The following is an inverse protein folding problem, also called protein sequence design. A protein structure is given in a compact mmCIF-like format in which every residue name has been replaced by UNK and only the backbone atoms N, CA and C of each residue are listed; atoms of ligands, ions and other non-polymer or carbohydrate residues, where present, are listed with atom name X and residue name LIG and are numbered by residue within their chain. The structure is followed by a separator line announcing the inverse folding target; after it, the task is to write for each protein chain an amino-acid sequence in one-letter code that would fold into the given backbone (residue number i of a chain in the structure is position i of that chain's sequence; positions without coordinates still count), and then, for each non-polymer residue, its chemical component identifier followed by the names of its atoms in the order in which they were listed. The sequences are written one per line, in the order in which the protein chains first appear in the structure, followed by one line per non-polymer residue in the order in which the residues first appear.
data_IF_722001955839
#
_entry.id   IF_722001955839
#
_cell.length_a   1.000
_cell.length_b   1.000
_cell.length_c   1.000
_cell.angle_alpha   90.00
_cell.angle_beta   90.00
_cell.angle_gamma   90.00
#
_symmetry.space_group_name_H-M   'P 1'
#
loop_
_entity.id
_entity.type
_entity.pdbx_description
1 polymer ?
#
# COMPACT_ATOMS: atom_id res chain seq x y z
N UNK A 1 13.21 24.02 0.12
CA UNK A 1 12.64 22.63 0.16
C UNK A 1 12.54 21.69 1.59
N UNK A 2 11.04 21.82 1.23
CA UNK A 2 10.36 20.84 2.44
C UNK A 2 10.44 19.42 1.62
N UNK A 3 10.30 18.88 3.03
CA UNK A 3 10.23 17.37 3.50
C UNK A 3 9.19 16.73 3.09
N UNK A 4 9.48 15.73 1.80
CA UNK A 4 7.59 15.97 1.03
C UNK A 4 7.17 14.62 2.15
N UNK A 5 5.99 14.60 1.86
CA UNK A 5 4.84 14.17 2.74
C UNK A 5 3.80 13.18 1.65
N UNK A 6 3.57 11.87 2.00
CA UNK A 6 2.76 11.08 0.67
C UNK A 6 1.86 10.07 1.44
N UNK A 7 0.78 9.96 1.25
CA UNK A 7 -0.48 8.84 1.66
C UNK A 7 -0.08 7.76 1.20
N UNK A 8 -0.38 6.70 2.18
CA UNK A 8 -0.09 5.52 1.91
C UNK A 8 -0.88 5.08 0.62
N UNK A 9 -2.26 4.71 0.90
CA UNK A 9 -3.27 4.57 -0.18
C UNK A 9 -4.48 5.18 0.09
N UNK A 10 -5.12 3.75 1.11
CA UNK A 10 -6.67 3.97 1.08
C UNK A 10 -7.15 4.61 2.02
N UNK A 11 -8.84 5.11 1.99
CA UNK A 11 -9.27 5.90 2.63
C UNK A 11 -10.40 5.29 2.97
N UNK A 12 -11.11 5.35 4.04
CA UNK A 12 -12.35 5.01 4.81
C UNK A 12 -13.56 5.15 3.24
N UNK A 13 -14.07 4.19 2.86
CA UNK A 13 -15.47 4.61 2.09
C UNK A 13 -16.29 5.03 2.98
N UNK A 14 -17.17 6.04 2.09
CA UNK A 14 -18.62 7.03 2.39
C UNK A 14 -19.36 5.73 2.43
N UNK A 15 -20.29 5.80 3.01
CA UNK A 15 -21.50 5.35 3.57
C UNK A 15 -22.25 4.64 2.42
N UNK A 16 -22.74 5.96 1.40
CA UNK A 16 -23.32 5.99 0.12
C UNK A 16 -22.46 5.19 -0.94
N UNK A 17 -20.99 4.74 -0.82
CA UNK A 17 -20.44 3.94 -1.84
C UNK A 17 -20.43 2.55 -0.82
N UNK A 18 -20.50 2.09 0.30
CA UNK A 18 -20.60 0.85 0.77
C UNK A 18 -21.87 1.05 0.68
N UNK A 19 -23.04 1.49 0.33
CA UNK A 19 -24.55 0.84 0.20
C UNK A 19 -24.50 0.57 -1.24
N UNK A 20 -23.78 1.47 -2.31
CA UNK A 20 -23.74 1.09 -3.44
C UNK A 20 -23.13 -0.40 -3.95
N UNK A 21 -21.62 -0.67 -3.29
CA UNK A 21 -20.93 -1.76 -3.38
C UNK A 21 -22.27 -3.04 -2.93
N UNK A 22 -23.22 -2.58 -1.55
CA UNK A 22 -23.90 -3.75 -1.21
C UNK A 22 -25.25 -4.21 -2.09
N UNK A 23 -25.39 -2.73 -3.02
CA UNK A 23 -26.78 -3.07 -4.20
C UNK A 23 -26.18 -3.65 -5.32
N UNK A 24 -24.98 -3.27 -5.54
CA UNK A 24 -24.43 -4.03 -6.55
C UNK A 24 -24.35 -5.38 -6.68
N UNK A 25 -23.52 -6.43 -5.37
CA UNK A 25 -23.45 -7.52 -4.56
C UNK A 25 -24.72 -8.41 -4.80
N UNK A 26 -26.10 -7.66 -4.92
CA UNK A 26 -27.59 -8.16 -4.85
C UNK A 26 -28.11 -8.06 -6.20
N UNK A 27 -27.30 -7.43 -7.28
CA UNK A 27 -27.68 -7.31 -8.74
C UNK A 27 -28.77 -6.19 -8.62
N UNK A 28 -28.79 -5.13 -7.78
CA UNK A 28 -29.81 -3.76 -7.53
C UNK A 28 -28.99 -2.45 -7.98
N UNK A 29 -27.83 -2.92 -8.52
CA UNK A 29 -27.19 -1.78 -9.57
C UNK A 29 -26.05 -2.42 -10.64
N UNK A 30 -25.99 -1.76 -11.37
CA UNK A 30 -25.95 -2.54 -12.57
C UNK A 30 -24.29 -2.07 -12.42
N UNK A 31 -23.18 -2.34 -13.23
CA UNK A 31 -22.14 -2.05 -13.07
C UNK A 31 -21.51 -0.48 -13.74
N UNK A 32 -22.05 0.09 -14.45
CA UNK A 32 -22.23 1.44 -15.06
C UNK A 32 -23.22 2.43 -14.10
N UNK A 33 -23.91 1.88 -13.12
CA UNK A 33 -24.35 2.80 -11.57
C UNK A 33 -23.47 2.81 -10.54
N UNK A 34 -22.77 1.33 -10.20
CA UNK A 34 -21.85 1.83 -9.20
C UNK A 34 -20.48 2.32 -10.02
N UNK A 35 -19.69 2.51 -11.10
CA UNK A 35 -18.94 2.79 -11.57
C UNK A 35 -19.16 4.68 -11.15
N UNK A 36 -20.39 5.16 -11.07
CA UNK A 36 -20.33 6.12 -11.01
C UNK A 36 -20.87 6.55 -9.26
N UNK A 37 -20.77 5.93 -8.38
CA UNK A 37 -21.33 6.23 -7.07
C UNK A 37 -19.53 6.21 -6.69
N UNK A 38 -18.79 5.02 -7.15
CA UNK A 38 -16.96 4.88 -7.22
C UNK A 38 -16.41 6.08 -7.93
N UNK A 39 -16.50 6.55 -8.79
CA UNK A 39 -16.46 7.85 -9.61
C UNK A 39 -16.44 9.14 -8.50
N UNK A 40 -17.67 9.39 -7.46
CA UNK A 40 -18.31 10.42 -6.73
C UNK A 40 -17.53 10.66 -5.56
N UNK A 41 -17.13 8.87 -5.22
CA UNK A 41 -16.57 9.12 -3.69
C UNK A 41 -14.84 9.71 -3.95
N UNK A 42 -14.13 8.89 -5.33
CA UNK A 42 -12.63 9.57 -5.64
C UNK A 42 -12.69 10.67 -5.61
N UNK A 43 -13.94 11.71 -6.63
CA UNK A 43 -13.81 12.66 -6.66
C UNK A 43 -13.80 13.32 -5.27
N UNK A 44 -14.63 13.34 -4.00
CA UNK A 44 -14.69 13.98 -2.86
C UNK A 44 -13.44 13.33 -2.34
N UNK A 45 -13.05 12.20 -2.43
CA UNK A 45 -11.54 12.30 -1.44
C UNK A 45 -10.36 12.78 -1.42
N UNK A 46 -10.24 12.98 -2.83
CA UNK A 46 -9.75 14.06 -3.72
C UNK A 46 -9.72 15.21 -3.35
N UNK A 47 -10.69 15.77 -3.62
CA UNK A 47 -11.03 17.18 -2.75
C UNK A 47 -10.51 17.57 -1.41
N UNK A 48 -11.50 16.18 -0.64
CA UNK A 48 -10.86 16.31 0.62
C UNK A 48 -9.00 16.31 1.30
N UNK A 49 -8.36 15.60 0.20
CA UNK A 49 -7.04 15.97 0.21
C UNK A 49 -6.58 16.77 0.23
N UNK A 50 -6.58 17.87 -0.73
CA UNK A 50 -6.42 18.90 -1.24
C UNK A 50 -6.72 19.94 -0.57
N UNK A 51 -8.22 19.82 0.65
CA UNK A 51 -8.16 20.67 1.74
C UNK A 51 -6.88 20.86 2.85
N UNK A 52 -6.59 19.10 3.09
CA UNK A 52 -5.61 18.90 4.26
C UNK A 52 -4.31 19.85 3.68
N UNK A 53 -4.34 20.03 2.16
CA UNK A 53 -2.84 20.68 2.21
C UNK A 53 -1.77 20.14 1.34
N UNK A 54 -2.28 18.19 0.78
CA UNK A 54 -1.78 17.11 0.48
C UNK A 54 -0.92 17.67 -0.29
N UNK A 55 0.78 17.32 -0.77
CA UNK A 55 1.24 18.00 -2.23
C UNK A 55 0.93 16.97 -3.15
N UNK A 56 0.69 15.61 -2.84
CA UNK A 56 0.64 14.39 -3.86
C UNK A 56 -0.99 13.62 -2.92
N UNK A 57 -1.33 13.45 -3.96
CA UNK A 57 -3.01 13.15 -3.58
C UNK A 57 -2.65 11.46 -3.82
N UNK A 58 -4.06 10.70 -3.59
CA UNK A 58 -3.69 9.44 -4.15
C UNK A 58 -5.33 9.12 -4.15
N UNK A 59 -6.24 8.16 -4.47
CA UNK A 59 -7.20 8.03 -5.44
C UNK A 59 -8.49 7.59 -4.41
N UNK A 60 -7.95 7.09 -3.04
CA UNK A 60 -8.33 6.66 -1.98
C UNK A 60 -8.71 5.06 -2.02
N UNK A 61 -8.63 4.84 -3.01
CA UNK A 61 -8.87 3.48 -3.28
C UNK A 61 -10.36 3.08 -3.43
N UNK A 62 -11.02 3.96 -3.54
CA UNK A 62 -12.55 4.16 -3.24
C UNK A 62 -13.36 3.25 -4.31
N UNK A 63 -12.73 3.10 -5.71
CA UNK A 63 -12.82 1.88 -6.55
C UNK A 63 -12.69 0.52 -6.60
N UNK A 64 -11.49 0.09 -5.41
CA UNK A 64 -10.77 -0.62 -5.19
C UNK A 64 -12.07 -1.75 -3.97
N UNK A 65 -12.43 -2.89 -4.56
CA UNK A 65 -12.75 -3.60 -3.71
C UNK A 65 -12.06 -4.34 -2.60
N UNK A 66 -10.50 -4.72 -2.81
CA UNK A 66 -9.79 -4.96 -2.47
C UNK A 66 -8.61 -4.36 -2.34
N UNK A 67 -7.45 -3.58 -1.75
CA UNK A 67 -6.08 -3.60 -2.38
C UNK A 67 -5.72 -4.34 -3.15
N UNK A 68 -6.13 -5.44 -2.20
CA UNK A 68 -4.49 -6.79 -2.76
C UNK A 68 -5.59 -7.81 -4.06
N UNK A 69 -7.04 -7.88 -3.88
CA UNK A 69 -7.33 -8.62 -5.05
C UNK A 69 -8.41 -7.67 -6.08
N UNK A 70 -8.11 -6.87 -5.82
CA UNK A 70 -8.97 -5.80 -7.17
C UNK A 70 -8.03 -6.39 -8.86
N UNK A 71 -6.79 -7.27 -8.97
CA UNK A 71 -6.17 -7.19 -10.03
C UNK A 71 -7.05 -8.44 -10.69
N UNK A 72 -7.69 -9.46 -10.13
CA UNK A 72 -8.18 -10.47 -10.43
C UNK A 72 -9.81 -10.42 -9.90
N UNK A 73 -10.08 -9.26 -9.15
CA UNK A 73 -11.68 -9.36 -9.34
C UNK A 73 -12.43 -9.78 -10.78
N UNK A 74 -13.19 -9.88 -10.17
CA UNK A 74 -14.44 -11.00 -11.34
C UNK A 74 -13.83 -11.76 -12.34
N UNK A 75 -12.35 -12.50 -12.21
CA UNK A 75 -12.12 -13.78 -12.46
C UNK A 75 -12.77 -14.98 -12.47
N UNK A 76 -12.96 -15.59 -13.59
CA UNK A 76 -14.29 -16.86 -13.52
C UNK A 76 -13.40 -18.04 -13.26
N UNK A 77 -12.17 -17.88 -13.16
CA UNK A 77 -11.29 -19.55 -12.77
C UNK A 77 -10.61 -18.92 -11.56
N UNK A 78 -11.11 -18.79 -10.42
CA UNK A 78 -10.89 -18.62 -9.17
C UNK A 78 -12.12 -19.24 -8.35
N UNK A 79 -11.65 -19.51 -7.08
CA UNK A 79 -11.76 -20.05 -6.25
C UNK A 79 -11.84 -19.81 -4.45
N UNK A 80 -12.78 -19.05 -3.61
CA UNK A 80 -12.40 -18.72 -2.61
C UNK A 80 -12.09 -19.70 -1.78
N UNK A 81 -11.71 -20.60 -1.82
CA UNK A 81 -11.20 -21.31 -0.66
C UNK A 81 -9.48 -21.45 -0.99
N UNK A 82 -9.09 -20.53 -0.96
CA UNK A 82 -7.23 -20.27 -1.45
C UNK A 82 -7.27 -20.02 0.40
N UNK A 83 -5.68 -19.39 0.39
CA UNK A 83 -4.95 -18.85 1.33
C UNK A 83 -5.67 -17.75 2.57
N UNK A 84 -5.38 -18.69 3.52
CA UNK A 84 -5.95 -18.00 4.80
C UNK A 84 -4.93 -16.89 5.39
N UNK A 85 -5.48 -15.58 5.72
CA UNK A 85 -4.42 -14.64 6.65
C UNK A 85 -5.20 -14.66 8.28
N UNK A 86 -4.63 -15.15 8.99
CA UNK A 86 -5.24 -14.91 10.42
C UNK A 86 -5.12 -13.17 11.24
N UNK A 87 -5.63 -12.70 12.15
CA UNK A 87 -5.45 -11.38 12.16
C UNK A 87 -5.45 -11.99 13.96
N UNK A 88 -4.72 -10.93 14.28
CA UNK A 88 -4.61 -11.08 16.24
C UNK A 88 -5.97 -10.76 16.74
N UNK A 89 -7.25 -10.39 16.15
CA UNK A 89 -8.40 -10.02 16.90
C UNK A 89 -8.92 -11.74 16.82
N UNK A 90 -8.16 -12.63 15.81
CA UNK A 90 -9.27 -13.98 15.65
C UNK A 90 -9.88 -13.82 14.61
N UNK A 91 -9.78 -13.00 13.48
CA UNK A 91 -10.53 -12.97 12.58
C UNK A 91 -9.56 -13.47 11.78
N UNK A 92 -10.19 -13.47 10.17
CA UNK A 92 -9.84 -14.06 9.06
C UNK A 92 -9.98 -13.26 7.74
N UNK A 93 -9.06 -12.81 7.32
CA UNK A 93 -9.52 -12.78 5.28
C UNK A 93 -8.48 -13.60 4.73
N UNK A 94 -9.43 -13.94 3.44
CA UNK A 94 -8.87 -15.59 2.63
C UNK A 94 -8.92 -14.37 0.98
N UNK A 95 -7.07 -15.20 0.75
CA UNK A 95 -7.24 -15.11 -0.66
C UNK A 95 -7.75 -15.82 -1.65
N UNK A 96 -8.35 -15.91 -2.84
CA UNK A 96 -8.49 -16.83 -3.92
C UNK A 96 -7.81 -17.97 -4.41
N UNK A 97 -7.93 -18.36 -4.75
CA UNK A 97 -6.92 -19.51 -5.53
C UNK A 97 -7.19 -20.30 -6.82
N UNK A 98 -6.50 -20.13 -7.40
CA UNK A 98 -6.41 -20.38 -9.04
C UNK A 98 -6.88 -21.78 -9.14
N UNK A 99 -7.73 -21.85 -10.09
CA UNK A 99 -8.33 -23.32 -10.63
C UNK A 99 -7.94 -23.74 -12.18
N UNK A 100 -7.79 -22.51 -12.93
CA UNK A 100 -7.04 -22.99 -14.37
C UNK A 100 -6.39 -22.11 -14.71
N UNK A 101 -5.78 -22.09 -15.16
CA UNK A 101 -4.86 -21.23 -16.48
C UNK A 101 -5.14 -20.78 -17.07
N UNK A 102 -4.70 -19.75 -18.21
CA UNK A 102 -3.30 -18.75 -17.77
C UNK A 102 -4.01 -17.91 -16.74
N UNK A 103 -2.87 -17.24 -16.31
CA UNK A 103 -3.33 -16.45 -15.11
C UNK A 103 -2.95 -15.60 -16.17
N UNK A 104 -4.60 -14.13 -15.49
CA UNK A 104 -4.09 -12.98 -16.40
C UNK A 104 -5.06 -11.42 -15.16
N UNK A 105 -4.64 -10.58 -15.55
CA UNK A 105 -5.38 -9.54 -14.79
C UNK A 105 -6.34 -9.17 -15.09
N UNK A 106 -7.29 -9.17 -14.49
CA UNK A 106 -8.90 -8.17 -14.93
C UNK A 106 -8.82 -6.70 -15.24
N UNK A 107 -8.07 -6.19 -14.06
CA UNK A 107 -8.27 -5.06 -13.85
C UNK A 107 -6.85 -4.70 -13.48
N UNK A 108 -6.81 -3.08 -14.23
CA UNK A 108 -5.32 -2.88 -13.69
C UNK A 108 -5.48 -1.19 -13.16
N UNK A 109 -4.64 -1.24 -12.19
CA UNK A 109 -4.76 -0.02 -11.36
C UNK A 109 -4.32 1.41 -12.08
N UNK A 110 -3.59 1.40 -13.66
CA UNK A 110 -3.59 2.96 -14.72
C UNK A 110 -5.38 2.89 -14.67
N UNK A 111 -6.34 2.03 -14.76
CA UNK A 111 -8.05 2.55 -14.69
C UNK A 111 -8.02 3.46 -13.53
N UNK A 112 -7.56 3.14 -12.35
CA UNK A 112 -8.53 4.27 -11.15
C UNK A 112 -7.77 5.51 -11.12
N UNK A 113 -6.15 4.97 -11.46
CA UNK A 113 -5.36 7.01 -12.04
C UNK A 113 -6.22 7.66 -12.91
N UNK A 114 -6.67 7.26 -13.96
CA UNK A 114 -7.11 7.79 -14.94
C UNK A 114 -8.36 7.98 -14.46
N UNK A 115 -8.93 7.41 -13.30
CA UNK A 115 -10.42 8.25 -12.81
C UNK A 115 -10.07 9.39 -11.84
N UNK A 116 -9.07 9.15 -10.87
CA UNK A 116 -8.80 10.57 -10.35
C UNK A 116 -7.92 11.42 -11.15
N UNK A 117 -7.27 11.49 -11.71
CA UNK A 117 -6.97 12.52 -12.89
C UNK A 117 -7.84 12.87 -13.67
N UNK A 118 -9.05 12.82 -14.02
CA UNK A 118 -10.11 13.90 -14.07
C UNK A 118 -11.05 14.48 -13.56
N UNK A 119 -10.22 14.74 -12.31
CA UNK A 119 -10.60 15.26 -11.13
C UNK A 119 -9.65 16.15 -10.61
N UNK A 120 -8.40 15.85 -10.76
CA UNK A 120 -7.33 17.02 -10.16
C UNK A 120 -5.97 16.99 -11.21
N UNK A 121 -5.50 17.86 -11.43
CA UNK A 121 -3.99 18.39 -11.58
C UNK A 121 -2.93 18.02 -10.78
N UNK A 122 -3.19 17.90 -9.27
CA UNK A 122 -2.39 17.86 -8.82
C UNK A 122 -1.40 16.33 -8.75
N UNK A 123 0.00 15.91 -8.66
CA UNK A 123 0.56 15.13 -8.28
C UNK A 123 -0.45 13.41 -7.54
N UNK A 124 -0.82 12.63 -8.56
CA UNK A 124 -1.44 11.19 -8.21
C UNK A 124 -0.13 10.26 -7.88
N UNK A 125 -0.44 9.69 -6.32
CA UNK A 125 0.34 8.71 -6.48
C UNK A 125 -0.15 7.03 -6.55
N UNK A 126 -0.50 6.27 -7.19
CA UNK A 126 -1.17 4.82 -7.30
C UNK A 126 -0.56 3.34 -6.56
N UNK A 127 -1.09 3.25 -5.65
CA UNK A 127 -0.69 1.61 -5.43
C UNK A 127 -1.36 0.37 -5.76
N UNK A 128 -0.46 -0.33 -5.72
CA UNK A 128 -0.35 -1.56 -6.62
C UNK A 128 0.31 -2.12 -5.39
N UNK A 129 -0.79 -3.39 -5.90
CA UNK A 129 -0.28 -4.73 -5.00
C UNK A 129 1.07 -5.75 -5.73
N UNK A 130 2.01 -6.17 -4.75
CA UNK A 130 3.06 -6.88 -4.91
C UNK A 130 3.02 -8.10 -5.49
N UNK A 131 3.53 -8.64 -6.39
CA UNK A 131 3.10 -9.56 -7.26
C UNK A 131 3.66 -10.71 -6.16
N UNK A 132 4.13 -10.55 -5.38
CA UNK A 132 4.72 -11.87 -3.89
C UNK A 132 3.48 -11.80 -3.50
N UNK A 133 2.65 -10.87 -3.09
CA UNK A 133 1.06 -11.38 -2.54
C UNK A 133 0.39 -12.08 -3.41
N UNK A 134 0.26 -12.29 -4.68
CA UNK A 134 -0.72 -12.45 -5.66
C UNK A 134 0.20 -13.58 -5.82
N UNK A 135 1.06 -14.17 -5.78
CA UNK A 135 1.90 -15.62 -5.90
C UNK A 135 1.29 -16.44 -5.25
N UNK A 136 0.60 -16.14 -3.98
CA UNK A 136 -0.06 -17.07 -3.28
C UNK A 136 -1.62 -17.59 -3.79
N UNK A 137 -1.98 -17.28 -4.94
CA UNK A 137 -3.19 -17.43 -5.67
C UNK A 137 -3.16 -18.87 -6.04
N UNK A 138 -1.85 -18.94 -6.57
CA UNK A 138 -1.24 -20.30 -7.05
C UNK A 138 -1.18 -21.30 -6.17
N UNK A 139 -2.08 -22.57 -6.36
CA UNK A 139 -2.72 -24.02 -5.65
C UNK A 139 -1.20 -24.83 -5.32
N UNK A 140 -0.77 -25.67 -3.73
CA UNK A 140 -0.22 -26.13 -3.70
C UNK A 140 0.17 -27.52 -4.54
N UNK A 141 -1.19 -27.64 -5.06
CA UNK A 141 -1.36 -28.78 -6.03
C UNK A 141 -1.24 -28.24 -7.41
N UNK A 142 -0.86 -28.70 -8.06
CA UNK A 142 -0.39 -28.26 -9.61
C UNK A 142 -1.62 -28.30 -10.44
N UNK A 143 -1.55 -27.68 -11.29
CA UNK A 143 -2.84 -27.40 -12.10
C UNK A 143 -2.20 -27.78 -13.40
N UNK A 144 -3.58 -28.40 -14.11
CA UNK A 144 -3.67 -29.24 -15.43
C UNK A 144 -3.14 -28.74 -16.61
N UNK A 145 -1.90 -29.03 -17.11
CA UNK A 145 -1.73 -28.05 -18.43
C UNK A 145 -1.30 -26.50 -18.27
N UNK A 146 -0.92 -26.09 -16.63
CA UNK A 146 -0.58 -25.05 -16.39
C UNK A 146 0.35 -25.28 -14.99
N UNK A 147 1.53 -25.06 -15.16
CA UNK A 147 2.66 -24.85 -14.26
C UNK A 147 2.83 -23.76 -13.29
N UNK A 148 3.53 -24.10 -12.03
CA UNK A 148 3.52 -23.02 -10.90
C UNK A 148 4.50 -21.98 -11.75
N UNK A 149 5.88 -21.95 -12.84
CA UNK A 149 6.50 -21.69 -13.26
C UNK A 149 6.03 -20.98 -14.50
N UNK A 150 5.17 -21.17 -15.01
CA UNK A 150 4.29 -20.61 -16.07
C UNK A 150 3.48 -19.62 -15.53
N UNK A 151 2.90 -19.74 -14.19
CA UNK A 151 2.02 -19.12 -13.53
C UNK A 151 3.03 -17.40 -13.22
N UNK A 152 4.57 -17.65 -12.49
CA UNK A 152 5.15 -16.89 -11.58
C UNK A 152 5.35 -16.14 -12.71
N UNK A 153 5.52 -16.81 -14.41
CA UNK A 153 6.40 -15.72 -15.41
C UNK A 153 4.70 -15.02 -15.83
N UNK A 154 3.95 -15.44 -16.52
CA UNK A 154 2.78 -14.72 -16.69
C UNK A 154 2.04 -13.31 -15.39
N UNK A 155 2.17 -13.82 -14.01
CA UNK A 155 2.41 -13.05 -12.94
C UNK A 155 3.60 -11.89 -13.03
N UNK A 156 4.72 -12.16 -13.47
CA UNK A 156 5.26 -11.09 -13.58
C UNK A 156 5.45 -10.23 -14.75
N UNK A 157 4.36 -10.71 -15.67
CA UNK A 157 4.29 -9.61 -16.94
C UNK A 157 3.10 -8.74 -16.26
N UNK A 158 2.28 -9.27 -15.79
CA UNK A 158 0.83 -8.73 -15.46
C UNK A 158 1.13 -7.53 -14.77
N UNK A 159 2.19 -7.90 -13.59
CA UNK A 159 2.53 -7.00 -12.40
C UNK A 159 3.30 -5.78 -13.30
N UNK A 160 4.41 -6.07 -14.06
CA UNK A 160 5.11 -5.23 -15.19
C UNK A 160 4.17 -4.22 -15.80
N UNK A 161 3.11 -4.88 -16.34
CA UNK A 161 2.15 -4.00 -17.28
C UNK A 161 1.51 -3.00 -16.68
N UNK A 162 1.16 -3.67 -15.04
CA UNK A 162 0.65 -2.84 -14.16
C UNK A 162 1.11 -1.41 -13.73
N UNK A 163 2.24 -1.80 -13.34
CA UNK A 163 3.26 -0.51 -12.99
C UNK A 163 3.75 0.30 -14.32
N UNK A 164 4.08 -0.36 -15.21
CA UNK A 164 3.95 0.57 -16.67
C UNK A 164 2.94 0.91 -16.52
N UNK A 165 1.86 0.68 -17.19
CA UNK A 165 0.30 1.56 -17.22
C UNK A 165 0.29 2.80 -16.32
N UNK A 166 0.76 2.59 -14.88
CA UNK A 166 0.49 3.59 -13.93
C UNK A 166 1.63 4.61 -14.56
N UNK A 167 2.90 4.49 -14.59
CA UNK A 167 3.64 5.42 -14.80
C UNK A 167 3.99 6.41 -16.04
N UNK A 168 3.38 4.90 -17.26
CA UNK A 168 3.05 6.10 -18.59
C UNK A 168 1.74 6.96 -18.44
N UNK A 169 0.70 6.64 -17.52
CA UNK A 169 -0.17 7.30 -17.47
C UNK A 169 0.29 8.81 -16.61
N UNK A 170 1.30 8.79 -16.08
CA UNK A 170 1.84 10.08 -15.29
C UNK A 170 1.26 10.30 -14.17
N UNK A 171 1.32 8.77 -13.10
CA UNK A 171 1.33 8.55 -12.00
C UNK A 171 2.52 9.36 -10.97
N UNK A 172 2.42 10.08 -9.68
CA UNK A 172 3.35 10.78 -9.49
C UNK A 172 4.68 9.55 -9.06
N UNK A 173 4.32 8.80 -8.54
CA UNK A 173 5.01 7.55 -8.02
C UNK A 173 3.90 6.35 -8.65
N UNK A 174 4.59 5.09 -8.69
CA UNK A 174 3.88 3.96 -8.25
C UNK A 174 4.12 3.28 -6.72
N UNK A 175 3.40 2.47 -5.94
CA UNK A 175 4.03 1.92 -4.85
C UNK A 175 3.17 0.51 -4.87
N UNK A 176 4.51 -0.51 -4.45
CA UNK A 176 4.12 -1.95 -4.59
C UNK A 176 3.98 -2.22 -2.72
N UNK A 177 2.05 -2.98 -2.65
CA UNK A 177 1.80 -2.66 -1.27
C UNK A 177 2.52 -4.45 -1.10
N UNK A 178 3.35 -4.33 0.23
CA UNK A 178 4.39 -5.57 0.53
C UNK A 178 4.62 -6.32 1.57
N UNK A 179 2.94 -6.05 1.92
CA UNK A 179 2.54 -6.35 3.35
C UNK A 179 2.57 -7.78 3.95
N UNK A 180 2.66 -8.57 3.05
CA UNK A 180 2.75 -10.09 3.20
C UNK A 180 3.92 -10.10 3.62
N UNK A 181 5.41 -9.65 3.14
CA UNK A 181 6.57 -9.70 3.64
C UNK A 181 6.66 -9.44 4.95
N UNK A 182 6.28 -8.74 5.78
CA UNK A 182 6.08 -8.74 7.30
C UNK A 182 5.61 -10.09 7.71
N UNK A 183 4.20 -10.69 6.99
CA UNK A 183 3.94 -12.16 7.81
C UNK A 183 4.79 -12.79 7.27
N UNK A 184 5.64 -12.74 5.98
CA UNK A 184 6.81 -14.20 5.87
C UNK A 184 7.33 -14.83 7.36
N UNK A 185 8.00 -13.92 7.78
CA UNK A 185 8.40 -13.80 9.10
C UNK A 185 7.70 -15.08 9.96
N UNK A 186 6.57 -14.81 10.37
CA UNK A 186 5.75 -15.38 10.90
C UNK A 186 5.29 -16.86 10.55
N UNK A 187 5.15 -17.03 9.35
CA UNK A 187 5.12 -18.38 8.72
C UNK A 187 6.41 -19.04 8.17
N UNK A 188 7.71 -18.81 8.01
CA UNK A 188 8.88 -18.83 8.08
C UNK A 188 9.72 -18.08 8.65
N UNK A 189 10.30 -18.17 10.09
CA UNK A 189 11.18 -17.66 10.62
C UNK A 189 12.63 -17.40 10.35
N UNK A 190 12.64 -18.62 9.33
CA UNK A 190 14.40 -18.71 8.58
C UNK A 190 14.35 -17.82 7.69
N UNK A 191 13.31 -16.69 7.40
CA UNK A 191 13.41 -15.87 6.36
C UNK A 191 13.40 -16.28 4.62
N UNK A 192 13.61 -17.82 4.62
CA UNK A 192 13.53 -18.43 3.33
C UNK A 192 11.95 -17.84 2.41
N UNK A 193 11.10 -17.89 2.92
CA UNK A 193 9.91 -17.40 2.19
C UNK A 193 10.09 -15.79 1.91
N UNK A 194 10.46 -15.12 3.01
CA UNK A 194 11.03 -13.71 2.47
C UNK A 194 12.06 -13.45 1.43
N UNK A 195 12.95 -14.03 1.26
CA UNK A 195 13.65 -14.25 0.19
C UNK A 195 13.29 -14.30 -0.98
N UNK A 196 12.16 -15.08 -1.16
CA UNK A 196 11.79 -16.18 -2.49
C UNK A 196 10.88 -14.78 -2.50
N UNK A 197 9.61 -14.14 -1.87
CA UNK A 197 9.20 -13.05 -2.14
C UNK A 197 9.80 -11.47 -2.67
N UNK A 198 11.12 -11.06 -1.99
CA UNK A 198 12.04 -10.26 -2.43
C UNK A 198 12.99 -10.68 -3.75
N UNK A 199 12.97 -11.92 -4.03
CA UNK A 199 13.70 -12.46 -5.30
C UNK A 199 12.19 -12.36 -6.56
N UNK A 200 11.08 -12.56 -6.39
CA UNK A 200 10.41 -12.45 -7.10
C UNK A 200 9.48 -11.00 -7.86
N UNK A 201 9.51 -9.91 -6.40
CA UNK A 201 9.45 -8.54 -6.37
C UNK A 201 10.67 -7.86 -7.61
N UNK A 202 11.89 -8.52 -7.29
CA UNK A 202 12.82 -7.77 -8.14
C UNK A 202 13.10 -8.40 -9.16
N UNK A 203 12.67 -9.37 -9.54
CA UNK A 203 12.56 -9.85 -11.26
C UNK A 203 11.32 -9.01 -12.12
N UNK A 204 10.39 -8.36 -11.55
CA UNK A 204 9.52 -7.30 -11.77
C UNK A 204 10.11 -5.88 -11.73
N UNK A 205 10.73 -5.62 -10.75
CA UNK A 205 11.51 -4.12 -10.38
C UNK A 205 12.69 -4.26 -11.75
N UNK A 206 13.62 -5.40 -11.90
CA UNK A 206 14.50 -5.36 -12.53
C UNK A 206 13.84 -5.44 -14.02
N UNK A 207 12.72 -5.01 -14.40
CA UNK A 207 12.29 -4.71 -16.12
C UNK A 207 12.15 -3.73 -16.16
N UNK A 208 12.54 -2.38 -14.96
CA UNK A 208 12.30 -0.90 -15.01
C UNK A 208 13.93 -0.43 -15.38
N UNK A 209 14.24 0.76 -15.56
CA UNK A 209 15.28 1.62 -15.73
C UNK A 209 15.48 2.57 -13.86
N UNK A 210 16.41 2.68 -13.81
CA UNK A 210 16.96 3.17 -12.93
C UNK A 210 15.85 4.54 -12.63
N UNK A 211 15.74 5.03 -14.18
CA UNK A 211 14.93 6.62 -13.72
C UNK A 211 13.21 6.60 -13.49
N UNK A 212 13.23 4.89 -13.79
CA UNK A 212 11.51 4.33 -13.20
C UNK A 212 11.71 4.10 -12.24
N UNK A 213 12.47 3.48 -11.72
CA UNK A 213 12.60 2.77 -10.23
C UNK A 213 12.93 3.52 -9.29
N UNK A 214 13.27 4.91 -9.52
CA UNK A 214 13.19 6.19 -8.91
C UNK A 214 12.14 6.49 -8.21
N UNK A 215 10.88 6.77 -9.42
CA UNK A 215 9.29 6.54 -9.19
C UNK A 215 8.40 5.11 -8.68
N UNK A 216 9.48 4.27 -8.33
CA UNK A 216 8.65 2.85 -7.83
C UNK A 216 9.03 2.81 -6.46
N UNK A 217 8.34 2.83 -5.50
CA UNK A 217 8.15 2.90 -3.54
C UNK A 217 7.48 1.48 -3.44
N UNK A 218 8.13 0.63 -2.13
CA UNK A 218 7.51 0.11 -1.60
C UNK A 218 6.97 0.22 -0.29
N UNK A 219 5.87 -0.29 -0.43
CA UNK A 219 5.24 -0.08 1.31
C UNK A 219 5.39 -1.26 1.94
N UNK A 220 5.68 -1.44 3.17
CA UNK A 220 5.60 -2.33 4.06
C UNK A 220 5.13 -2.15 5.51
N UNK A 221 3.70 -2.65 6.14
CA UNK A 221 3.14 -2.49 7.46
C UNK A 221 3.11 -3.93 7.83
N UNK A 222 2.40 -4.02 9.14
CA UNK A 222 1.83 -5.32 9.69
C UNK A 222 0.66 -5.95 9.19
N UNK A 223 -0.16 -5.11 8.29
CA UNK A 223 -0.57 -5.44 7.89
C UNK A 223 -2.28 -4.97 8.48
N UNK A 224 -2.69 -3.61 8.06
CA UNK A 224 -4.05 -3.75 8.95
C UNK A 224 -5.28 -4.01 8.25
N UNK A 225 -6.14 -4.40 9.32
CA UNK A 225 -7.74 -4.37 9.16
C UNK A 225 -8.47 -4.45 10.40
N UNK A 226 -9.35 -3.63 10.65
CA UNK A 226 -10.51 -3.89 11.47
C UNK A 226 -9.46 -3.29 12.42
N UNK A 227 -8.77 -2.25 12.38
CA UNK A 227 -8.50 -1.62 14.10
C UNK A 227 -7.28 -3.44 14.50
N UNK A 228 -7.03 -4.09 13.70
CA UNK A 228 -6.23 -5.09 13.97
C UNK A 228 -5.25 -5.34 13.15
N UNK A 229 -4.61 -6.49 13.30
CA UNK A 229 -2.86 -6.28 12.53
C UNK A 229 -2.81 -8.09 12.51
N UNK A 230 -2.01 -8.28 11.36
CA UNK A 230 -1.59 -9.58 10.69
C UNK A 230 0.02 -10.14 11.61
N UNK A 231 0.82 -8.96 11.80
CA UNK A 231 2.25 -9.75 11.98
C UNK A 231 2.30 -8.71 12.95
N UNK A 232 2.20 -7.54 13.66
CA UNK A 232 2.63 -6.73 14.37
C UNK A 232 3.52 -7.01 15.70
N UNK A 233 3.55 -8.46 15.49
CA UNK A 233 4.52 -8.88 16.88
C UNK A 233 5.57 -9.82 16.15
N UNK A 234 5.66 -9.02 14.88
CA UNK A 234 7.33 -9.73 14.14
C UNK A 234 7.70 -8.52 13.91
N UNK A 235 9.08 -8.69 14.83
CA UNK A 235 9.87 -7.41 14.80
C UNK A 235 10.57 -6.52 13.40
N UNK A 236 10.16 -5.44 13.47
CA UNK A 236 10.42 -4.43 12.25
C UNK A 236 12.05 -4.61 11.68
N UNK A 237 12.85 -4.67 12.55
CA UNK A 237 14.23 -4.94 12.68
C UNK A 237 14.63 -6.22 11.75
N UNK A 238 13.90 -7.16 12.14
CA UNK A 238 14.30 -8.28 11.40
C UNK A 238 13.99 -8.14 9.79
N UNK A 239 13.19 -8.06 9.33
CA UNK A 239 12.34 -7.70 8.55
C UNK A 239 13.66 -6.76 7.46
N UNK A 240 13.41 -5.47 8.04
CA UNK A 240 14.54 -4.85 6.86
C UNK A 240 15.62 -4.39 6.24
N UNK A 241 16.27 -5.65 7.09
CA UNK A 241 17.80 -6.00 6.35
C UNK A 241 17.19 -6.77 4.44
N UNK A 242 16.18 -7.45 5.09
CA UNK A 242 15.91 -8.37 3.44
C UNK A 242 15.07 -7.31 2.77
N UNK A 243 14.42 -6.60 3.18
CA UNK A 243 12.93 -5.60 2.45
C UNK A 243 14.37 -4.51 1.83
N UNK A 244 15.31 -4.36 2.40
CA UNK A 244 15.98 -3.45 1.61
C UNK A 244 16.66 -3.73 0.57
N UNK A 245 16.91 -5.06 0.21
CA UNK A 245 17.23 -5.53 -1.24
C UNK A 245 16.09 -5.33 -2.40
N UNK A 246 14.95 -4.61 -1.93
CA UNK A 246 14.72 -4.60 -3.37
C UNK A 246 14.54 -3.09 -4.11
N UNK A 247 14.60 -3.26 -5.58
CA UNK A 247 15.13 -2.65 -6.02
C UNK A 247 14.44 -1.70 -6.62
N UNK A 248 14.29 -0.39 -5.85
CA UNK A 248 13.07 0.45 -5.44
C UNK A 248 13.70 1.59 -5.35
N UNK A 249 13.30 2.82 -5.57
CA UNK A 249 13.49 4.28 -5.13
C UNK A 249 12.95 5.11 -3.92
N UNK A 250 11.84 4.68 -3.37
CA UNK A 250 11.49 4.69 -2.25
C UNK A 250 10.97 3.48 -1.00
N UNK A 251 10.92 3.73 0.03
CA UNK A 251 9.94 2.82 0.84
C UNK A 251 8.97 3.34 2.25
N UNK A 252 8.04 2.91 2.06
CA UNK A 252 7.28 3.12 3.02
C UNK A 252 7.26 2.69 4.20
N UNK A 253 7.18 3.12 5.36
CA UNK A 253 7.65 1.91 6.80
C UNK A 253 6.63 2.41 7.91
N UNK A 254 5.90 1.53 8.63
CA UNK A 254 5.38 2.15 9.83
C UNK A 254 6.52 2.40 10.71
N UNK A 255 5.99 3.51 11.63
CA UNK A 255 7.12 4.30 12.73
C UNK A 255 6.46 4.75 13.87
N UNK A 256 4.92 5.16 13.29
CA UNK A 256 4.48 5.97 14.80
C UNK A 256 3.82 4.91 16.14
N UNK A 257 3.44 3.84 15.37
CA UNK A 257 3.12 2.53 16.15
C UNK A 257 3.97 2.21 16.37
N UNK A 258 5.42 2.32 16.22
CA UNK A 258 6.74 1.08 16.52
C UNK A 258 6.94 1.30 18.08
N UNK A 259 7.04 0.33 18.92
CA UNK A 259 7.58 0.47 20.10
C UNK A 259 8.68 0.67 20.86
N UNK A 260 9.85 0.38 19.61
CA UNK A 260 11.21 1.04 20.07
C UNK A 260 11.86 2.10 18.71
N UNK A 261 11.34 2.80 18.14
CA UNK A 261 11.40 3.91 16.97
C UNK A 261 13.03 3.91 17.13
N UNK A 262 13.96 4.45 17.76
CA UNK A 262 15.36 4.12 17.92
C UNK A 262 15.50 3.18 17.58
N UNK A 263 16.00 1.76 18.26
CA UNK A 263 16.51 1.20 17.59
C UNK A 263 15.97 0.59 15.90
N UNK A 264 14.64 0.67 15.77
CA UNK A 264 14.43 0.39 14.22
C UNK A 264 15.10 1.52 13.11
N UNK A 265 14.88 2.82 13.64
CA UNK A 265 15.58 3.75 12.66
C UNK A 265 17.03 3.40 12.23
N UNK A 266 17.57 3.39 13.79
CA UNK A 266 18.99 2.86 13.51
C UNK A 266 19.32 2.00 12.49
N UNK A 267 18.64 0.74 12.71
CA UNK A 267 18.58 -0.10 11.88
C UNK A 267 18.55 -0.10 10.46
N UNK A 268 17.21 1.30 10.25
CA UNK A 268 17.28 2.17 8.98
C UNK A 268 18.48 2.60 8.22
N UNK A 269 19.06 3.24 8.75
CA UNK A 269 20.18 4.42 8.96
C UNK A 269 21.61 3.17 8.50
N UNK A 270 21.66 2.15 9.10
CA UNK A 270 22.91 0.85 8.67
C UNK A 270 22.41 0.42 7.79
N UNK A 271 21.39 0.44 7.07
CA UNK A 271 20.89 -0.99 5.88
C UNK A 271 19.88 -0.45 4.45
N UNK A 272 19.82 1.02 4.88
CA UNK A 272 18.97 1.16 3.51
C UNK A 272 20.03 1.69 3.10
N UNK A 273 19.30 1.25 1.47
CA UNK A 273 19.85 1.65 -0.02
C UNK A 273 20.46 3.40 -0.07
N UNK A 274 21.68 3.16 -0.11
CA UNK A 274 22.24 4.66 -0.42
C UNK A 274 21.16 5.85 -0.78
N UNK A 275 20.85 5.77 -1.75
CA UNK A 275 19.83 6.18 -3.37
C UNK A 275 18.32 6.28 -2.75
N UNK A 276 18.13 5.31 -1.84
CA UNK A 276 16.22 5.78 -1.64
C UNK A 276 15.90 5.84 -0.69
N UNK A 277 14.68 6.60 -0.81
CA UNK A 277 13.81 7.76 0.09
C UNK A 277 13.15 6.89 0.76
N UNK A 278 13.34 7.14 2.18
CA UNK A 278 12.62 6.23 3.26
C UNK A 278 11.48 7.75 4.07
N UNK A 279 9.88 7.49 3.51
CA UNK A 279 8.90 7.76 4.16
C UNK A 279 8.71 6.61 5.57
N UNK A 280 9.05 7.68 6.57
CA UNK A 280 8.62 7.74 7.92
C UNK A 280 7.24 7.63 8.28
N UNK A 281 6.47 6.18 8.90
CA UNK A 281 4.97 6.78 9.17
C UNK A 281 5.17 7.67 10.53
N UNK A 282 4.05 9.03 10.62
CA UNK A 282 4.19 9.46 11.35
C UNK A 282 2.73 9.91 12.31
N UNK A 283 1.77 9.21 11.61
CA UNK A 283 0.91 8.80 12.80
C UNK A 283 0.30 7.51 12.43
N UNK A 284 -0.65 7.07 13.16
CA UNK A 284 -0.93 5.61 13.35
C UNK A 284 -2.55 5.40 12.75
N UNK A 285 -2.78 4.76 11.45
CA UNK A 285 -3.97 4.44 11.29
C UNK A 285 -5.22 3.96 12.39
N UNK A 286 -4.31 3.07 13.33
CA UNK A 286 -5.12 1.93 14.63
C UNK A 286 -5.45 3.09 15.27
N UNK A 287 -4.90 3.83 15.78
CA UNK A 287 -5.24 4.52 17.16
C UNK A 287 -6.21 5.59 16.76
N UNK A 288 -7.33 5.42 17.66
CA UNK A 288 -8.30 6.60 17.54
C UNK A 288 -7.63 7.95 17.97
N UNK A 289 -7.17 8.42 18.60
CA UNK A 289 -6.56 9.37 18.93
C UNK A 289 -5.48 10.25 17.72
N UNK A 290 -6.19 11.59 17.48
CA UNK A 290 -5.44 12.09 16.35
C UNK A 290 -4.69 12.63 16.87
N UNK A 291 -3.10 12.57 16.14
CA UNK A 291 -1.92 12.92 16.35
C UNK A 291 -2.22 14.77 16.33
N UNK A 292 -1.47 15.27 17.45
CA UNK A 292 -0.46 16.83 16.57
C UNK A 292 0.10 16.82 15.80
N UNK A 293 0.20 18.33 15.39
CA UNK A 293 0.87 18.50 14.24
C UNK A 293 2.38 18.56 15.08
N UNK A 294 2.45 18.92 16.40
CA UNK A 294 3.70 19.05 16.99
C UNK A 294 4.08 17.52 17.68
N UNK A 295 3.27 16.71 17.77
CA UNK A 295 4.03 15.67 17.87
C UNK A 295 4.17 14.57 16.87
N UNK A 296 4.17 14.99 15.29
CA UNK A 296 4.24 14.52 14.14
C UNK A 296 5.38 14.93 13.76
N UNK A 297 5.67 16.64 13.84
CA UNK A 297 6.93 17.27 14.28
C UNK A 297 7.93 16.68 14.76
N UNK A 298 7.49 16.15 16.23
CA UNK A 298 8.85 15.67 17.01
C UNK A 298 8.85 14.54 16.68
N UNK A 299 8.52 13.05 15.81
CA UNK A 299 8.86 12.17 15.28
C UNK A 299 9.67 12.15 13.69
N UNK A 300 9.08 13.51 13.20
CA UNK A 300 10.23 13.91 11.64
C UNK A 300 11.57 14.06 12.34
N UNK A 301 11.49 15.22 13.77
CA UNK A 301 12.97 15.66 13.89
C UNK A 301 13.45 14.31 15.00
N UNK A 302 12.76 13.17 15.20
CA UNK A 302 13.77 11.74 15.47
C UNK A 302 14.20 10.84 14.59
N UNK A 303 13.07 10.94 13.52
CA UNK A 303 13.35 10.35 12.00
C UNK A 303 14.69 10.82 11.54
N UNK A 304 14.99 12.11 11.68
CA UNK A 304 16.13 13.20 10.85
C UNK A 304 17.70 13.05 11.77
N UNK A 305 17.37 12.32 12.68
CA UNK A 305 18.94 11.87 13.77
C UNK A 305 19.52 10.93 13.00
N UNK A 306 19.01 10.40 12.62
CA UNK A 306 19.17 8.82 11.72
C UNK A 306 19.66 9.18 10.16
N UNK A 307 18.13 9.54 9.03
CA UNK A 307 18.17 9.61 7.87
C UNK A 307 18.27 11.39 7.17
N UNK A 308 19.01 11.41 6.59
CA UNK A 308 19.36 12.55 5.84
C UNK A 308 18.24 12.99 5.15
N UNK A 309 18.34 14.25 5.53
CA UNK A 309 16.57 15.04 5.45
C UNK A 309 16.95 14.79 3.99
N UNK A 310 17.36 14.90 2.83
CA UNK A 310 17.35 15.08 1.34
C UNK A 310 16.72 13.51 1.30
N UNK A 311 17.12 12.07 2.32
CA UNK A 311 16.37 11.30 2.16
C UNK A 311 15.04 11.14 2.97
N UNK A 312 15.05 11.60 3.21
CA UNK A 312 13.76 11.58 4.20
C UNK A 312 12.12 12.47 3.80
N UNK A 313 11.34 11.54 4.03
CA UNK A 313 9.79 11.59 3.75
C UNK A 313 8.38 11.58 4.96
N UNK A 314 7.56 12.08 5.28
CA UNK A 314 6.75 11.48 5.59
C UNK A 314 5.37 11.23 5.26
N UNK A 315 5.11 9.43 5.66
CA UNK A 315 3.52 8.99 5.24
C UNK A 315 2.89 8.48 6.73
N UNK A 316 1.71 8.15 6.30
CA UNK A 316 0.89 7.50 7.45
C UNK A 316 1.60 5.83 7.58
N UNK A 317 1.06 4.86 9.02
CA UNK A 317 2.06 3.62 9.24
C UNK A 317 1.06 2.92 7.69
N UNK A 318 0.41 2.23 7.58
CA UNK A 318 -0.70 2.06 6.99
C UNK A 318 -2.00 2.79 5.74
N UNK A 319 -2.37 2.42 5.33
CA UNK A 319 -3.60 2.73 4.95
C UNK A 319 -5.16 3.06 5.77
N UNK A 320 -5.60 3.71 5.64
CA UNK A 320 -6.77 3.92 6.66
C UNK A 320 -7.88 2.68 6.41
N UNK A 321 -8.21 2.35 5.37
CA UNK A 321 -9.22 1.56 5.35
C UNK A 321 -9.05 0.59 4.31
N UNK A 322 -7.84 -0.96 4.01
CA UNK A 322 -7.37 -1.32 3.04
C UNK A 322 -8.49 -2.72 2.32
N UNK A 323 -9.91 -2.75 2.94
CA UNK A 323 -10.58 -3.30 2.60
C UNK A 323 -11.78 -2.25 2.51
N UNK A 324 -12.51 -2.88 1.17
CA UNK A 324 -14.09 -1.60 1.22
C UNK A 324 -14.90 -2.23 2.52
N UNK A 325 -14.74 -3.24 2.86
CA UNK A 325 -16.18 -3.61 4.25
C UNK A 325 -15.21 -3.25 5.48
N UNK A 326 -14.33 -2.72 5.30
CA UNK A 326 -13.67 -2.12 6.64
C UNK A 326 -14.04 -0.70 7.32
N UNK A 327 -15.11 -0.85 8.03
CA UNK A 327 -15.38 0.80 8.69
C UNK A 327 -15.04 0.49 10.62
N UNK A 328 -13.84 0.20 10.54
CA UNK A 328 -13.71 0.56 11.81
C UNK A 328 -13.15 1.90 12.28
N UNK A 329 -12.10 2.57 11.39
CA UNK A 329 -12.15 4.19 11.19
C UNK A 329 -12.84 5.27 10.85
N UNK A 330 -13.00 6.33 10.75
CA UNK A 330 -13.86 6.88 10.01
C UNK A 330 -13.21 7.83 9.03
N UNK A 331 -13.72 8.22 8.39
CA UNK A 331 -13.37 9.04 7.25
C UNK A 331 -12.80 10.56 8.13
N UNK A 332 -13.71 11.03 8.45
CA UNK A 332 -13.34 12.33 9.33
C UNK A 332 -11.66 12.41 10.06
N UNK A 333 -11.77 11.14 10.97
CA UNK A 333 -10.81 10.55 11.67
C UNK A 333 -9.46 10.57 10.45
N UNK A 334 -9.48 10.08 9.39
CA UNK A 334 -8.40 9.72 8.72
C UNK A 334 -8.20 11.29 8.00
N UNK A 335 -8.90 11.53 7.86
CA UNK A 335 -8.59 13.24 7.14
C UNK A 335 -8.22 14.19 8.63
N UNK A 336 -8.28 13.79 9.72
CA UNK A 336 -7.82 15.05 10.79
C UNK A 336 -6.26 13.99 10.97
N UNK A 337 -6.10 12.86 11.01
CA UNK A 337 -4.95 12.06 10.91
C UNK A 337 -3.83 12.89 9.74
N UNK A 338 -4.64 12.88 8.41
CA UNK A 338 -3.84 13.71 7.04
C UNK A 338 -3.24 14.95 6.91
N UNK A 339 -4.55 16.08 7.92
CA UNK A 339 -4.00 16.98 8.35
C UNK A 339 -2.79 17.03 9.11
N UNK A 340 -2.90 16.54 10.30
CA UNK A 340 -1.67 16.46 11.14
C UNK A 340 -0.18 15.97 11.00
N UNK A 341 -0.45 15.17 9.66
CA UNK A 341 0.68 14.34 9.20
C UNK A 341 1.09 16.36 8.66
N UNK A 342 0.47 16.32 7.40
CA UNK A 342 0.95 17.64 6.38
C UNK A 342 1.45 19.10 7.22
N UNK A 343 0.68 19.49 8.06
CA UNK A 343 1.00 20.25 9.10
C UNK A 343 2.25 19.95 10.24
N UNK A 344 2.40 18.99 10.13
CA UNK A 344 3.41 18.67 11.15
C UNK A 344 4.52 18.36 10.40
N UNK A 345 4.75 17.83 9.45
CA UNK A 345 6.04 17.70 8.47
C UNK A 345 6.26 19.31 7.54
N UNK A 346 5.45 20.19 7.78
CA UNK A 346 5.76 21.56 7.77
C UNK A 346 6.96 22.18 8.82
N UNK A 347 5.99 21.73 9.80
CA UNK A 347 6.61 22.50 11.02
C UNK A 347 8.21 21.33 10.89
N UNK A 348 8.13 20.57 10.77
CA UNK A 348 9.74 19.73 10.77
C UNK A 348 10.35 20.59 10.05
N UNK A 349 10.41 20.67 8.96
CA UNK A 349 11.07 20.99 7.69
C UNK A 349 11.44 22.63 8.27
N UNK A 350 10.55 23.09 8.68
CA UNK A 350 11.20 25.03 9.44
C UNK A 350 11.93 24.53 10.75
N UNK A 351 12.18 23.41 11.40
CA UNK A 351 12.43 23.60 12.54
C UNK A 351 13.96 23.11 12.10
N UNK A 352 14.11 22.19 11.06
CA UNK A 352 15.44 21.88 10.03
C UNK A 352 16.13 22.57 9.20
N UNK A 353 15.61 23.61 8.73
CA UNK A 353 15.86 24.63 8.02
C UNK A 353 15.95 24.24 6.41
N UNK A 354 14.91 23.70 6.24
CA UNK A 354 15.02 23.11 4.80
C UNK A 354 13.67 23.59 3.49
#
# INVERSE_FOLDING_TARGET
MTIPTEPIGSIPRSPELLEAFTAHAKGLLTDAELAKHQEAAVHETLARLEQTGSPVLVDGEQAKPSFATYPVAGLDNLSPDGAVIPFADGHTRRLPRLTAGPFRYRVQAQSFLATARRHTDKPVKQAVIAPSALSLLYPETPLDGYSREDFLRDLADEAEADIRGCLDAGAHAVQLDFTEGRLSLKLDPSGGVLDDFVALNNEVLGRFSDVERARIGIHTCPGGDQDSTHSLDIDYAELLPRLFRLNAGAFYLQMAGETDPERVLAVVAATRPPAARVFVGVTDPISRAVETAEEVRDRVLHAARHIPVEHLGTCDDCGFSPFADDTSTSRDLAFAKISARVEGTALASEALGV
#
